data_IF_238522963580
#
_entry.id   IF_238522963580
#
_cell.length_a   1.000
_cell.length_b   1.000
_cell.length_c   1.000
_cell.angle_alpha   90.00
_cell.angle_beta   90.00
_cell.angle_gamma   90.00
#
_symmetry.space_group_name_H-M   'P 1'
#
loop_
_entity.id
_entity.type
_entity.pdbx_description
1 polymer ?
#
# COMPACT_ATOMS: atom_id res chain seq x y z
N UNK A 1 -4.54 16.04 16.68
CA UNK A 1 -5.72 15.41 17.27
C UNK A 1 -6.88 15.13 16.10
N UNK A 2 -6.69 14.21 14.97
CA UNK A 2 -7.76 14.12 14.39
C UNK A 2 -9.12 13.67 14.68
N UNK A 3 -9.71 14.21 14.37
CA UNK A 3 -11.25 14.09 15.22
C UNK A 3 -11.76 12.43 14.28
N UNK A 4 -11.33 11.47 13.87
CA UNK A 4 -11.83 10.61 13.22
C UNK A 4 -13.41 10.58 13.09
N UNK A 5 -13.93 10.60 12.36
CA UNK A 5 -15.17 10.69 11.82
C UNK A 5 -15.82 9.11 12.00
N UNK A 6 -15.74 8.22 12.86
CA UNK A 6 -16.24 7.45 13.15
C UNK A 6 -17.39 6.76 13.78
N UNK A 7 -18.56 6.15 13.12
CA UNK A 7 -20.07 5.80 13.79
C UNK A 7 -19.59 5.66 15.42
N UNK A 8 -20.83 5.59 16.47
CA UNK A 8 -20.37 5.95 17.77
C UNK A 8 -20.84 4.35 18.32
N UNK A 9 -21.09 4.12 17.67
CA UNK A 9 -21.78 2.54 17.82
C UNK A 9 -21.09 1.55 17.58
N UNK A 10 -20.39 0.65 17.93
CA UNK A 10 -20.02 -0.62 17.56
C UNK A 10 -20.57 -1.63 17.25
N UNK A 11 -20.84 -1.84 15.87
CA UNK A 11 -21.68 -2.74 14.58
C UNK A 11 -20.82 -3.82 14.41
N UNK A 12 -21.10 -5.23 14.31
CA UNK A 12 -20.46 -6.44 13.84
C UNK A 12 -20.17 -6.31 12.39
N UNK A 13 -19.27 -6.88 11.98
CA UNK A 13 -18.83 -7.09 10.43
C UNK A 13 -20.08 -8.42 10.04
N UNK A 14 -21.14 -7.78 8.90
CA UNK A 14 -22.05 -8.57 8.38
C UNK A 14 -23.39 -8.71 9.10
N UNK A 15 -23.34 -7.90 10.11
CA UNK A 15 -24.68 -7.93 10.92
C UNK A 15 -25.89 -7.31 10.38
N UNK A 16 -25.62 -6.67 9.38
CA UNK A 16 -26.64 -6.10 8.16
C UNK A 16 -27.60 -6.57 7.28
N UNK A 17 -27.37 -8.20 7.56
CA UNK A 17 -27.86 -8.87 7.21
C UNK A 17 -29.03 -9.81 7.92
N UNK A 18 -28.81 -9.33 9.50
CA UNK A 18 -29.95 -10.10 9.89
C UNK A 18 -30.89 -8.53 10.95
N UNK A 19 -30.60 -7.15 11.07
CA UNK A 19 -30.44 -6.12 11.74
C UNK A 19 -30.58 -5.32 11.10
N UNK A 20 -31.88 -4.50 10.53
CA UNK A 20 -31.95 -3.20 10.15
C UNK A 20 -30.99 -2.35 10.78
N UNK A 21 -30.76 -0.98 10.08
CA UNK A 21 -29.66 -0.25 10.08
C UNK A 21 -30.56 0.98 10.16
N UNK A 22 -30.34 2.39 11.08
CA UNK A 22 -30.06 3.44 10.48
C UNK A 22 -29.01 4.40 10.31
N UNK A 23 -29.81 5.52 9.83
CA UNK A 23 -28.77 6.76 9.07
C UNK A 23 -27.60 6.82 9.89
N UNK A 24 -27.61 7.14 10.98
CA UNK A 24 -26.46 7.51 12.17
C UNK A 24 -25.80 6.12 12.14
N UNK A 25 -25.86 4.90 11.60
CA UNK A 25 -25.02 3.91 11.85
C UNK A 25 -24.42 3.78 10.93
N UNK A 26 -24.38 4.44 9.71
CA UNK A 26 -23.54 4.69 8.26
C UNK A 26 -22.98 5.74 8.30
N UNK A 27 -21.34 5.40 7.62
CA UNK A 27 -21.00 6.33 7.16
C UNK A 27 -21.00 6.94 5.58
N UNK A 28 -21.06 8.42 5.11
CA UNK A 28 -21.14 8.81 4.19
C UNK A 28 -20.41 9.93 3.59
N UNK A 29 -20.03 10.51 2.57
CA UNK A 29 -19.36 11.31 2.28
C UNK A 29 -19.68 12.67 2.72
N UNK A 30 -21.11 12.62 3.08
CA UNK A 30 -21.60 13.89 3.61
C UNK A 30 -20.70 14.48 5.06
N UNK A 31 -20.50 13.02 5.62
CA UNK A 31 -19.47 13.08 7.19
C UNK A 31 -18.36 13.37 6.72
N UNK A 32 -17.67 13.73 5.89
CA UNK A 32 -16.54 13.77 5.34
C UNK A 32 -15.91 15.36 6.66
N UNK A 33 -14.97 15.58 6.91
CA UNK A 33 -14.33 16.45 7.96
C UNK A 33 -13.71 17.47 7.09
N UNK A 34 -13.35 18.74 7.76
CA UNK A 34 -13.17 19.27 6.97
C UNK A 34 -10.97 18.75 6.29
N UNK A 35 -10.65 17.89 6.95
CA UNK A 35 -9.57 17.69 6.84
C UNK A 35 -9.67 16.37 5.78
N UNK A 36 -10.55 15.71 5.88
CA UNK A 36 -10.56 14.91 4.65
C UNK A 36 -10.66 15.60 3.09
N UNK A 37 -11.74 16.64 3.28
CA UNK A 37 -12.09 17.10 2.16
C UNK A 37 -10.71 17.91 1.68
N UNK A 38 -9.83 18.62 2.57
CA UNK A 38 -8.46 19.41 2.20
C UNK A 38 -7.80 18.36 1.37
N UNK A 39 -7.43 17.36 2.07
CA UNK A 39 -6.49 16.05 1.74
C UNK A 39 -7.10 15.41 0.31
N UNK A 40 -8.40 15.41 0.13
CA UNK A 40 -8.97 14.74 -1.04
C UNK A 40 -8.37 15.88 -2.33
N UNK A 41 -8.45 17.84 -1.99
CA UNK A 41 -7.96 18.41 -2.65
C UNK A 41 -7.12 18.44 -3.21
N UNK A 42 -6.22 18.21 -2.11
CA UNK A 42 -4.75 18.27 -2.42
C UNK A 42 -4.11 16.96 -3.49
N UNK A 43 -4.98 15.88 -3.12
CA UNK A 43 -4.50 14.32 -4.05
C UNK A 43 -5.28 14.77 -5.44
N UNK A 44 -6.86 15.11 -5.60
CA UNK A 44 -6.71 15.96 -6.89
C UNK A 44 -5.93 16.88 -7.30
N UNK A 45 -5.11 17.57 -7.25
CA UNK A 45 -4.78 18.91 -7.78
C UNK A 45 -3.17 18.52 -7.90
N UNK A 46 -2.90 17.51 -6.93
CA UNK A 46 -1.78 16.80 -7.64
C UNK A 46 -2.25 15.47 -8.91
N UNK A 47 -2.97 15.03 -8.88
CA UNK A 47 -3.53 14.27 -9.82
C UNK A 47 -3.73 14.96 -11.66
N UNK A 48 -4.37 16.11 -11.19
CA UNK A 48 -4.86 16.65 -12.49
C UNK A 48 -3.53 18.00 -12.76
N UNK A 49 -2.71 18.00 -12.21
CA UNK A 49 -1.70 19.13 -12.29
C UNK A 49 -0.33 17.95 -13.16
N UNK A 50 -0.09 17.55 -11.86
CA UNK A 50 1.38 15.96 -11.87
C UNK A 50 1.17 15.14 -12.76
N UNK A 51 0.10 14.18 -12.39
CA UNK A 51 -0.21 12.93 -12.80
C UNK A 51 -0.69 12.98 -14.35
N UNK A 52 -1.81 13.52 -14.78
CA UNK A 52 -2.16 14.11 -15.81
C UNK A 52 -1.69 13.92 -16.86
N UNK A 53 -0.78 15.46 -16.82
CA UNK A 53 0.07 15.86 -17.89
C UNK A 53 1.50 14.64 -18.76
N UNK A 54 1.67 13.77 -17.34
CA UNK A 54 2.39 13.09 -17.76
C UNK A 54 1.81 11.73 -18.18
N UNK A 55 1.03 11.40 -18.49
CA UNK A 55 0.54 9.53 -18.87
C UNK A 55 1.08 9.63 -20.29
N UNK A 56 0.91 10.24 -21.15
CA UNK A 56 2.10 9.60 -22.48
C UNK A 56 3.23 9.11 -22.18
N UNK A 57 4.32 9.24 -20.87
CA UNK A 57 5.42 9.64 -20.53
C UNK A 57 5.55 7.74 -19.70
N UNK A 58 4.60 7.83 -19.18
CA UNK A 58 3.79 6.60 -17.80
C UNK A 58 3.62 5.38 -19.15
N UNK A 59 2.48 5.83 -20.18
CA UNK A 59 2.66 4.72 -20.82
C UNK A 59 3.27 3.76 -21.75
N UNK A 60 4.36 4.82 -22.18
CA UNK A 60 5.64 4.36 -22.89
C UNK A 60 6.87 4.26 -21.85
N UNK A 61 6.34 3.74 -20.53
CA UNK A 61 7.50 3.24 -19.41
C UNK A 61 8.26 3.53 -19.17
N UNK A 62 8.12 4.97 -19.46
CA UNK A 62 9.26 5.84 -18.80
C UNK A 62 9.14 6.08 -17.43
N UNK A 63 9.73 4.83 -16.36
CA UNK A 63 9.62 4.62 -14.83
C UNK A 63 10.56 5.98 -14.13
N UNK A 64 11.25 7.02 -15.11
CA UNK A 64 11.92 8.11 -13.95
C UNK A 64 10.60 8.80 -13.83
N UNK A 65 9.91 9.25 -14.70
CA UNK A 65 8.76 9.98 -14.35
C UNK A 65 7.65 9.84 -13.04
N UNK A 66 7.62 7.91 -13.59
CA UNK A 66 6.61 7.04 -12.48
C UNK A 66 7.07 7.53 -11.11
N UNK A 67 8.57 7.17 -10.80
CA UNK A 67 9.87 7.33 -9.55
C UNK A 67 9.37 8.93 -8.87
N UNK A 68 9.65 9.79 -9.99
CA UNK A 68 9.44 11.22 -9.06
C UNK A 68 8.28 11.57 -8.78
N UNK A 69 6.76 11.14 -9.62
CA UNK A 69 5.66 11.65 -9.13
C UNK A 69 5.23 10.19 -7.79
N UNK A 70 5.99 9.63 -7.88
CA UNK A 70 5.71 8.96 -6.20
C UNK A 70 6.67 9.64 -5.37
N UNK A 71 7.73 10.25 -5.44
CA UNK A 71 8.36 11.35 -4.55
C UNK A 71 7.76 12.38 -4.03
N UNK A 72 6.93 12.96 -5.24
CA UNK A 72 6.34 14.37 -5.21
C UNK A 72 4.77 13.88 -4.20
N UNK A 73 4.23 12.51 -4.51
CA UNK A 73 3.08 11.94 -3.77
C UNK A 73 3.67 11.61 -1.83
N UNK A 74 4.85 11.46 -1.73
CA UNK A 74 5.14 11.24 -1.02
C UNK A 74 5.93 12.69 0.06
N UNK A 75 6.07 14.02 -0.85
CA UNK A 75 6.28 15.21 -0.30
C UNK A 75 5.32 15.68 0.08
N UNK A 76 3.90 15.15 -0.56
CA UNK A 76 2.78 15.68 -0.43
C UNK A 76 2.06 15.28 1.00
N UNK A 77 2.63 13.97 1.92
CA UNK A 77 2.08 13.33 2.36
C UNK A 77 1.11 12.25 2.32
N UNK A 78 1.05 12.35 0.75
CA UNK A 78 -0.23 11.19 -0.15
C UNK A 78 0.28 9.75 0.52
N UNK A 79 1.46 9.54 0.78
CA UNK A 79 2.08 8.02 0.81
C UNK A 79 2.24 7.66 1.74
N UNK A 80 2.17 8.26 3.27
CA UNK A 80 2.72 8.09 4.74
C UNK A 80 1.39 8.27 5.51
N UNK A 81 -0.28 8.21 4.88
CA UNK A 81 -1.14 8.13 5.38
C UNK A 81 -1.56 7.03 6.48
N UNK A 82 -1.26 6.17 6.20
CA UNK A 82 -1.24 5.04 7.14
C UNK A 82 -0.22 4.26 7.74
N UNK A 83 1.27 4.99 7.55
CA UNK A 83 2.28 4.80 8.46
C UNK A 83 1.85 5.78 9.56
N UNK A 84 2.59 5.21 11.13
CA UNK A 84 2.66 5.64 12.03
C UNK A 84 3.50 6.78 12.38
N UNK A 85 2.86 7.86 13.59
CA UNK A 85 3.59 9.07 12.89
C UNK A 85 5.08 8.54 13.78
N UNK A 86 5.70 7.74 14.97
CA UNK A 86 6.86 7.38 15.37
C UNK A 86 8.08 6.22 14.24
N UNK A 87 7.29 6.31 12.65
CA UNK A 87 8.20 5.86 11.30
C UNK A 87 7.75 7.07 10.39
N UNK A 88 7.69 8.04 11.00
CA UNK A 88 7.70 9.39 9.90
C UNK A 88 6.48 9.31 8.69
N UNK A 89 5.35 8.51 9.22
CA UNK A 89 3.86 9.12 9.00
C UNK A 89 3.40 9.92 9.47
N UNK A 90 1.94 9.89 9.21
CA UNK A 90 0.82 10.89 9.53
C UNK A 90 -0.06 10.06 10.50
N UNK A 91 -0.32 8.62 10.77
CA UNK A 91 -1.12 7.98 11.43
C UNK A 91 -2.68 8.55 10.87
N UNK A 92 -2.90 8.84 10.21
CA UNK A 92 -4.33 9.07 9.46
C UNK A 92 -5.31 8.08 9.81
N UNK A 93 -6.56 8.13 9.42
CA UNK A 93 -7.56 7.25 9.54
C UNK A 93 -7.84 6.79 8.20
N UNK A 94 -8.77 5.74 8.31
CA UNK A 94 -8.67 4.75 6.69
C UNK A 94 -9.66 5.47 5.78
N UNK A 95 -10.25 6.67 6.26
CA UNK A 95 -11.26 7.78 5.13
C UNK A 95 -10.31 8.89 4.65
N UNK A 96 -9.07 9.24 5.01
CA UNK A 96 -8.40 9.78 4.40
C UNK A 96 -7.36 8.78 3.68
N UNK A 97 -7.27 7.34 3.67
CA UNK A 97 -6.31 6.97 2.76
C UNK A 97 -7.47 6.65 1.49
N UNK A 98 -8.82 5.86 2.10
CA UNK A 98 -10.09 6.01 0.60
C UNK A 98 -10.18 7.42 0.02
N UNK A 99 -10.21 8.38 0.68
CA UNK A 99 -9.76 9.70 -0.28
C UNK A 99 -9.46 9.99 -1.02
N UNK A 100 -7.66 10.04 -0.35
CA UNK A 100 -6.73 9.88 -1.57
C UNK A 100 -6.65 8.97 -2.51
N UNK A 101 -7.23 7.72 -2.38
CA UNK A 101 -7.04 6.84 -3.41
C UNK A 101 -8.08 6.91 -4.77
N UNK A 102 -9.43 7.51 -4.00
CA UNK A 102 -10.45 8.09 -4.84
C UNK A 102 -9.94 9.03 -5.88
N UNK A 103 -9.41 10.32 -5.25
CA UNK A 103 -9.07 11.56 -6.28
C UNK A 103 -7.47 11.33 -7.34
N UNK A 104 -6.55 10.15 -6.13
CA UNK A 104 -5.50 9.87 -7.39
C UNK A 104 -5.92 8.73 -8.18
N UNK A 105 -7.29 8.39 -8.53
CA UNK A 105 -7.46 7.39 -9.82
C UNK A 105 -8.20 8.11 -11.02
N UNK A 106 -7.54 9.13 -11.17
CA UNK A 106 -7.97 9.74 -12.34
C UNK A 106 -6.90 9.38 -13.84
N UNK A 107 -5.99 8.56 -13.21
CA UNK A 107 -5.43 7.73 -14.27
C UNK A 107 -4.71 6.13 -13.28
N UNK A 108 -5.59 5.35 -13.89
CA UNK A 108 -5.65 4.11 -13.31
C UNK A 108 -4.11 3.57 -13.30
N UNK A 109 -3.04 4.03 -14.43
CA UNK A 109 -1.88 3.29 -14.34
C UNK A 109 -0.94 4.02 -13.33
N UNK A 110 -1.28 5.10 -12.91
CA UNK A 110 -0.35 5.74 -11.55
C UNK A 110 -0.89 5.23 -10.58
N UNK A 111 -2.70 5.09 -10.55
CA UNK A 111 -3.48 4.45 -8.92
C UNK A 111 -3.02 3.30 -8.72
N UNK A 112 -2.46 2.54 -9.74
CA UNK A 112 -2.25 1.13 -9.41
C UNK A 112 -0.57 1.06 -8.86
N UNK A 113 0.34 2.01 -9.74
CA UNK A 113 1.21 2.30 -9.23
C UNK A 113 1.52 2.72 -7.36
N UNK A 114 0.81 4.07 -7.03
CA UNK A 114 0.19 4.30 -5.94
C UNK A 114 0.36 3.29 -4.61
N UNK A 115 -1.11 2.70 -4.84
CA UNK A 115 -1.95 1.84 -4.35
C UNK A 115 -1.11 0.44 -3.93
N UNK A 116 -0.22 0.22 -5.20
CA UNK A 116 0.85 -0.88 -4.68
C UNK A 116 1.59 -0.77 -3.93
N UNK A 117 2.21 0.40 -4.03
CA UNK A 117 3.47 0.91 -3.02
C UNK A 117 2.84 1.82 -1.64
N UNK A 118 1.73 2.31 -1.46
CA UNK A 118 0.93 2.52 0.32
C UNK A 118 0.61 0.92 0.45
N UNK A 119 -0.55 0.90 -0.27
CA UNK A 119 -0.89 -0.84 0.61
C UNK A 119 -0.32 -1.41 0.67
N UNK A 120 -0.06 -2.51 -0.35
CA UNK A 120 0.47 -4.02 -0.15
C UNK A 120 1.72 -4.00 -0.08
N UNK A 121 2.91 -3.20 -0.73
CA UNK A 121 3.98 -2.90 -0.57
C UNK A 121 4.34 -2.15 1.06
N UNK A 122 3.77 -1.74 1.69
CA UNK A 122 4.21 -1.17 2.83
C UNK A 122 3.49 -1.57 4.24
N UNK A 123 1.92 -1.86 3.76
CA UNK A 123 1.24 -2.51 4.64
C UNK A 123 1.85 -3.71 5.80
N UNK A 124 3.04 -4.52 5.17
CA UNK A 124 3.01 -5.82 5.36
C UNK A 124 3.67 -5.29 6.90
N UNK A 125 5.11 -4.30 6.24
CA UNK A 125 6.15 -3.94 7.43
C UNK A 125 5.20 -2.85 8.53
N UNK A 126 4.11 -2.55 8.38
CA UNK A 126 3.28 -1.55 9.11
C UNK A 126 2.85 -2.43 10.30
N UNK A 127 2.17 -4.03 9.66
CA UNK A 127 1.18 -4.67 10.40
C UNK A 127 2.36 -5.94 11.13
N UNK A 128 3.52 -5.90 10.74
CA UNK A 128 4.06 -7.34 10.67
C UNK A 128 5.64 -6.94 11.41
N UNK A 129 6.01 -6.20 10.48
CA UNK A 129 7.69 -5.87 11.06
C UNK A 129 7.72 -5.41 12.09
N UNK A 130 9.61 -6.17 12.31
CA UNK A 130 9.97 -5.73 13.49
C UNK A 130 10.30 -4.15 13.53
N UNK A 131 10.24 -3.68 14.81
CA UNK A 131 10.91 -2.69 15.16
C UNK A 131 12.35 -2.09 14.66
N UNK A 132 12.78 -2.91 14.27
CA UNK A 132 13.86 -2.53 13.59
C UNK A 132 13.75 -2.29 12.03
N UNK A 133 12.86 -3.32 11.47
CA UNK A 133 12.60 -3.05 10.16
C UNK A 133 11.80 -2.33 10.19
N UNK A 134 10.61 -1.64 10.45
CA UNK A 134 9.92 -0.41 10.81
C UNK A 134 10.90 0.86 10.50
N UNK A 135 11.49 0.74 11.63
CA UNK A 135 12.49 1.79 11.52
C UNK A 135 13.08 2.12 10.56
N UNK A 136 13.78 1.34 9.76
CA UNK A 136 14.53 1.11 8.67
C UNK A 136 13.98 1.56 7.42
N UNK A 137 13.09 1.01 7.00
CA UNK A 137 11.95 1.15 5.82
C UNK A 137 10.83 2.02 5.78
N UNK A 138 10.28 2.54 6.82
CA UNK A 138 9.15 2.94 6.74
C UNK A 138 9.03 4.42 6.21
N UNK A 139 9.77 5.38 7.00
CA UNK A 139 10.20 6.64 6.85
C UNK A 139 10.34 6.92 5.06
N UNK A 140 11.60 5.92 4.56
CA UNK A 140 11.86 5.99 3.13
C UNK A 140 10.84 5.42 2.33
N UNK A 141 9.68 4.70 2.81
CA UNK A 141 8.68 4.43 2.03
C UNK A 141 7.74 5.48 2.09
N UNK A 142 7.27 6.44 3.43
CA UNK A 142 6.58 6.89 3.47
C UNK A 142 7.18 8.75 2.71
N UNK A 143 7.99 8.74 2.44
CA UNK A 143 8.95 9.85 1.60
C UNK A 143 8.81 9.65 0.14
N UNK A 144 8.51 8.47 -0.35
CA UNK A 144 8.41 7.65 -1.56
C UNK A 144 10.11 8.10 -2.43
N UNK A 145 11.47 7.72 -1.35
CA UNK A 145 12.08 7.40 -1.43
C UNK A 145 13.16 6.20 -1.94
N UNK A 146 12.55 5.31 -1.32
CA UNK A 146 12.11 3.56 -2.07
C UNK A 146 10.48 3.31 -2.28
N UNK A 147 10.46 2.71 -3.36
CA UNK A 147 9.08 2.26 -3.71
C UNK A 147 9.35 0.29 -3.46
N UNK A 148 8.02 -0.20 -2.71
CA UNK A 148 7.33 -1.10 -2.25
C UNK A 148 6.61 -1.72 -3.55
N UNK A 149 6.66 -2.87 -3.18
CA UNK A 149 6.44 -4.30 -4.36
C UNK A 149 5.62 -5.46 -3.22
N UNK A 150 5.09 -5.88 -3.75
CA UNK A 150 4.72 -7.52 -3.19
C UNK A 150 4.59 -8.42 -4.44
N UNK A 151 5.19 -9.46 -3.79
CA UNK A 151 5.63 -10.20 -4.81
C UNK A 151 4.88 -11.81 -4.04
N UNK A 152 3.61 -12.13 -3.87
CA UNK A 152 2.98 -13.30 -3.98
C UNK A 152 2.65 -14.23 -4.81
N UNK A 153 1.70 -13.52 -5.95
CA UNK A 153 1.59 -14.55 -7.23
C UNK A 153 2.84 -15.25 -7.76
N UNK A 154 2.31 -16.71 -8.49
CA UNK A 154 2.96 -17.18 -9.13
C UNK A 154 2.09 -17.64 -10.69
N UNK A 155 2.82 -18.15 -11.58
CA UNK A 155 2.30 -18.69 -12.95
C UNK A 155 1.22 -19.97 -12.51
N UNK A 156 2.02 -20.64 -11.52
CA UNK A 156 1.05 -21.75 -10.88
C UNK A 156 -0.16 -21.87 -9.68
N UNK A 157 -0.09 -20.40 -9.13
CA UNK A 157 -0.73 -19.67 -8.06
C UNK A 157 -1.06 -18.41 -7.98
N UNK A 158 -2.50 -18.17 -8.47
CA UNK A 158 -3.35 -16.76 -8.49
C UNK A 158 -4.29 -17.13 -7.02
N UNK A 159 -5.51 -16.97 -7.29
CA UNK A 159 -6.75 -17.35 -6.23
C UNK A 159 -5.98 -18.66 -5.02
N UNK A 160 -5.49 -19.47 -5.29
CA UNK A 160 -4.89 -20.26 -4.53
C UNK A 160 -3.29 -19.96 -3.88
N UNK A 161 -3.44 -18.75 -3.69
CA UNK A 161 -2.00 -17.90 -3.23
C UNK A 161 -1.39 -18.57 -2.35
N UNK A 162 -1.36 -19.63 -1.58
CA UNK A 162 -1.07 -20.31 -0.31
C UNK A 162 -0.34 -21.34 -1.08
N UNK A 163 -0.70 -21.94 -2.15
CA UNK A 163 0.20 -22.92 -2.63
C UNK A 163 1.28 -22.70 -3.52
N UNK A 164 1.87 -21.45 -3.46
CA UNK A 164 3.21 -21.12 -3.73
C UNK A 164 3.83 -22.32 -4.02
N UNK A 165 5.40 -22.41 -5.07
CA UNK A 165 6.34 -23.37 -5.43
C UNK A 165 7.27 -22.39 -4.98
N UNK A 166 7.74 -20.99 -5.16
CA UNK A 166 9.02 -20.50 -4.36
C UNK A 166 9.53 -21.01 -3.25
N UNK A 167 10.58 -21.76 -2.92
CA UNK A 167 10.79 -22.01 -1.52
C UNK A 167 12.13 -20.97 -1.16
N UNK A 168 12.29 -21.55 -0.30
CA UNK A 168 13.11 -20.75 1.23
C UNK A 168 13.57 -21.74 2.02
N UNK A 169 15.66 -21.63 1.67
CA UNK A 169 16.40 -22.74 2.27
C UNK A 169 17.26 -22.12 3.21
N UNK A 170 17.45 -22.24 4.71
CA UNK A 170 18.30 -21.39 5.58
C UNK A 170 19.73 -21.82 5.00
N UNK A 171 20.73 -20.77 4.97
CA UNK A 171 22.17 -20.96 4.30
C UNK A 171 22.43 -21.40 5.33
N UNK A 172 23.36 -22.48 4.64
CA UNK A 172 24.59 -23.60 5.81
C UNK A 172 24.69 -22.67 7.30
N UNK A 173 25.11 -21.28 6.79
CA UNK A 173 26.11 -21.14 8.02
C UNK A 173 24.71 -20.00 9.13
N UNK A 174 23.46 -20.66 8.60
CA UNK A 174 22.30 -20.07 9.31
C UNK A 174 22.17 -18.39 9.54
N UNK A 175 22.41 -17.63 8.55
CA UNK A 175 22.25 -16.30 8.06
C UNK A 175 22.16 -15.80 7.39
N UNK A 176 21.52 -16.45 6.12
CA UNK A 176 20.33 -15.76 5.33
C UNK A 176 19.86 -17.16 4.32
N UNK A 177 18.53 -16.54 4.08
CA UNK A 177 17.69 -17.60 3.06
C UNK A 177 17.76 -17.54 1.98
N UNK A 178 18.09 -18.41 1.03
CA UNK A 178 18.04 -18.50 0.03
C UNK A 178 16.86 -19.07 -0.68
N UNK A 179 16.55 -17.76 -1.82
CA UNK A 179 14.99 -17.55 -2.24
C UNK A 179 15.35 -18.30 -3.63
N UNK A 180 14.35 -19.32 -3.92
CA UNK A 180 14.20 -19.63 -5.25
C UNK A 180 12.99 -20.24 -5.86
N UNK A 181 12.26 -19.34 -6.58
CA UNK A 181 11.37 -19.63 -7.88
C UNK A 181 11.01 -18.39 -8.41
N UNK A 182 10.12 -18.09 -9.05
CA UNK A 182 9.44 -16.99 -10.21
C UNK A 182 7.63 -16.32 -9.45
N UNK A 183 7.70 -15.23 -9.36
CA UNK A 183 6.65 -14.31 -8.90
C UNK A 183 6.14 -13.73 -10.45
N UNK A 184 5.09 -13.69 -10.01
CA UNK A 184 4.44 -13.43 -11.67
C UNK A 184 3.60 -12.00 -11.05
N UNK A 185 3.15 -10.73 -12.18
CA UNK A 185 2.52 -10.06 -12.39
C UNK A 185 2.69 -9.11 -11.15
N UNK A 186 4.27 -8.84 -10.74
CA UNK A 186 4.15 -7.84 -9.45
C UNK A 186 4.16 -6.37 -10.26
N UNK A 187 3.40 -5.66 -9.47
CA UNK A 187 3.38 -4.48 -9.90
C UNK A 187 4.74 -3.57 -9.05
N UNK A 188 5.02 -2.65 -9.47
CA UNK A 188 6.04 -1.90 -9.27
C UNK A 188 8.05 -2.41 -9.88
N UNK A 189 7.25 -3.65 -10.30
CA UNK A 189 8.95 -5.15 -10.49
C UNK A 189 9.59 -3.91 -11.17
N UNK A 190 9.67 -3.52 -12.52
CA UNK A 190 10.32 -2.58 -12.89
C UNK A 190 11.12 -1.39 -12.77
N UNK A 191 10.54 -0.99 -11.28
CA UNK A 191 11.42 0.10 -10.24
C UNK A 191 11.66 0.28 -9.12
N UNK A 192 11.16 -1.02 -8.03
CA UNK A 192 10.99 -0.79 -6.94
C UNK A 192 12.01 -1.18 -6.30
N UNK A 193 12.40 -0.45 -5.14
CA UNK A 193 13.72 -1.30 -4.38
C UNK A 193 13.58 -1.87 -3.39
N UNK A 194 11.96 -2.71 -2.56
CA UNK A 194 11.89 -3.45 -1.52
C UNK A 194 10.57 -4.22 -2.33
N UNK A 195 10.48 -5.35 -1.75
CA UNK A 195 9.68 -6.33 -2.18
C UNK A 195 9.70 -7.56 -1.19
N UNK A 196 8.18 -7.46 -0.70
CA UNK A 196 7.41 -8.20 0.42
C UNK A 196 7.64 -9.53 -0.72
N UNK A 197 8.09 -10.77 -0.54
CA UNK A 197 8.31 -11.51 -1.04
C UNK A 197 7.75 -13.23 -0.30
N UNK A 198 6.81 -13.75 -1.22
CA UNK A 198 6.40 -15.05 -0.42
C UNK A 198 6.66 -16.18 -1.03
N UNK A 199 7.36 -17.06 0.10
CA UNK A 199 7.89 -18.31 -0.21
C UNK A 199 7.85 -19.65 0.76
N UNK A 200 7.97 -20.65 0.64
CA UNK A 200 7.80 -21.80 1.64
C UNK A 200 9.05 -22.13 2.27
N UNK A 201 9.27 -21.96 3.23
CA UNK A 201 10.66 -22.27 4.70
C UNK A 201 10.31 -24.27 4.58
N UNK A 202 11.83 -25.01 3.73
CA UNK A 202 11.74 -26.27 3.64
C UNK A 202 10.37 -26.98 3.29
N UNK A 203 9.87 -25.84 2.19
CA UNK A 203 8.43 -26.49 1.14
C UNK A 203 7.45 -26.62 2.16
N UNK A 204 7.54 -26.02 3.06
CA UNK A 204 6.05 -26.22 3.74
C UNK A 204 5.64 -25.01 4.87
N UNK A 205 6.62 -24.40 5.20
CA UNK A 205 6.23 -23.27 5.69
C UNK A 205 5.88 -21.94 5.16
N UNK A 206 5.00 -21.56 4.52
CA UNK A 206 4.28 -19.87 3.80
C UNK A 206 4.86 -18.77 4.68
N UNK A 207 5.91 -18.08 4.48
CA UNK A 207 6.50 -17.30 5.10
C UNK A 207 6.60 -15.71 4.17
N UNK A 208 6.29 -14.43 4.69
CA UNK A 208 6.86 -13.46 3.89
C UNK A 208 8.58 -12.74 4.25
N UNK A 209 9.00 -12.21 3.04
CA UNK A 209 10.33 -12.02 3.03
C UNK A 209 10.46 -10.55 2.88
N UNK A 210 11.77 -9.61 3.52
CA UNK A 210 11.91 -8.53 2.45
C UNK A 210 13.08 -8.45 2.58
#
# INVERSE_FOLDING_TARGET
>A
MATAAVPKSKISGGSFLLEERTPDEVFTPEDFTEQHQLIGQTAEEFATNEIVPNIEKMEHKDFSVTRELLKKAGELGLSGVEIPESYGGLEMDKVTAAVIADHIAKYAGFATTWGGHTGIGTLPIVYFGTEEQKKRYLPRLAAGEIVGAYALSEASSGSDALNCRARAELSKDGKHYILNGEKMWITNAGFADLFTVFAKVDGEKFTAFL
#
